data_IF_035287237731
#
_entry.id   IF_035287237731
#
_cell.length_a   1.000
_cell.length_b   1.000
_cell.length_c   1.000
_cell.angle_alpha   90.00
_cell.angle_beta   90.00
_cell.angle_gamma   90.00
#
_symmetry.space_group_name_H-M   'P 1'
#
loop_
_entity.id
_entity.type
_entity.pdbx_description
1 polymer ?
#
# COMPACT_ATOMS: atom_id res chain seq x y z
N UNK A 1 78.37 25.77 6.56
CA UNK A 1 77.82 24.83 7.83
C UNK A 1 76.65 24.89 8.15
N UNK A 2 76.22 23.64 7.75
CA UNK A 2 75.21 22.70 8.34
C UNK A 2 73.88 23.00 8.80
N UNK A 3 72.91 22.79 7.85
CA UNK A 3 71.52 22.95 7.92
C UNK A 3 70.94 21.65 7.82
N UNK A 4 70.40 21.23 8.79
CA UNK A 4 69.45 20.16 9.32
C UNK A 4 67.88 20.38 7.98
N UNK A 5 68.03 19.17 7.05
CA UNK A 5 66.58 19.51 6.43
C UNK A 5 65.99 18.32 7.41
N UNK A 6 64.58 18.81 7.52
CA UNK A 6 63.46 18.25 8.74
C UNK A 6 62.24 17.90 7.43
N UNK A 7 62.76 16.38 7.26
CA UNK A 7 61.30 16.40 7.00
C UNK A 7 60.22 15.58 7.39
N UNK A 8 59.49 16.49 7.07
CA UNK A 8 58.01 15.75 7.91
C UNK A 8 57.05 15.39 6.97
N UNK A 9 57.21 13.44 7.49
CA UNK A 9 56.39 12.77 6.83
C UNK A 9 54.56 13.02 7.52
N UNK A 10 53.82 13.51 6.64
CA UNK A 10 52.70 13.70 6.53
C UNK A 10 51.78 12.72 6.43
N UNK A 11 51.53 12.16 7.23
CA UNK A 11 50.71 10.67 7.48
C UNK A 11 48.82 11.06 6.57
N UNK A 12 48.52 11.13 5.56
CA UNK A 12 47.61 10.83 5.19
C UNK A 12 46.35 9.90 5.40
N UNK A 13 45.96 10.11 6.38
CA UNK A 13 45.09 8.98 6.89
C UNK A 13 43.27 9.37 6.30
N UNK A 14 43.48 8.32 5.04
CA UNK A 14 42.43 8.66 4.45
C UNK A 14 40.97 7.88 5.04
N UNK A 15 40.31 8.13 5.73
CA UNK A 15 39.50 8.08 6.36
C UNK A 15 38.06 7.63 4.80
N UNK A 16 38.02 6.34 4.96
CA UNK A 16 37.32 5.75 3.94
C UNK A 16 35.48 5.74 5.08
N UNK A 17 35.20 7.01 4.72
CA UNK A 17 33.91 7.08 5.25
C UNK A 17 33.05 5.78 4.62
N UNK A 18 32.57 5.07 5.14
CA UNK A 18 31.75 4.09 4.59
C UNK A 18 30.48 4.70 4.90
N UNK A 19 29.78 4.87 4.13
CA UNK A 19 28.30 5.30 3.74
C UNK A 19 27.31 4.06 3.84
N UNK A 20 27.53 3.92 5.27
CA UNK A 20 25.92 2.98 5.58
C UNK A 20 24.81 3.54 4.97
N UNK A 21 24.57 2.58 4.01
CA UNK A 21 22.93 3.47 3.51
C UNK A 21 22.08 2.33 4.45
N UNK A 22 21.64 3.44 4.75
CA UNK A 22 20.15 3.31 6.17
C UNK A 22 19.03 2.68 5.34
N UNK A 23 19.05 1.09 5.64
CA UNK A 23 18.14 0.38 4.37
C UNK A 23 16.93 0.46 5.41
N UNK A 24 15.89 1.94 5.51
CA UNK A 24 14.64 2.01 5.70
C UNK A 24 13.92 0.75 5.68
N UNK A 25 13.53 -0.04 7.05
CA UNK A 25 12.74 -0.94 7.28
C UNK A 25 11.66 -0.57 6.62
N UNK A 26 10.83 -1.39 5.23
CA UNK A 26 9.35 -1.36 4.93
C UNK A 26 8.57 -0.66 6.36
N UNK A 27 8.18 0.31 6.16
CA UNK A 27 7.02 0.74 7.09
C UNK A 27 5.77 -0.08 6.92
N UNK A 28 5.06 -0.68 8.32
CA UNK A 28 4.13 -1.44 8.44
C UNK A 28 3.28 -0.59 8.09
N UNK A 29 1.61 -1.32 7.31
CA UNK A 29 0.84 -1.02 7.47
C UNK A 29 0.50 -0.23 8.19
N UNK A 30 -0.08 -0.45 9.09
CA UNK A 30 -0.42 -0.64 10.84
C UNK A 30 0.44 1.24 11.06
N UNK A 31 1.82 1.69 11.14
CA UNK A 31 2.73 2.75 11.38
C UNK A 31 1.87 3.56 9.79
N UNK A 32 2.09 3.31 8.78
CA UNK A 32 1.10 4.34 7.58
C UNK A 32 0.03 5.27 7.72
N UNK A 33 -0.92 4.26 8.31
CA UNK A 33 -2.68 4.61 8.56
C UNK A 33 -2.25 5.24 10.20
N UNK A 34 -1.36 4.89 11.36
CA UNK A 34 -1.28 5.72 12.31
C UNK A 34 -0.70 7.21 12.40
N UNK A 35 -0.15 7.09 11.48
CA UNK A 35 0.31 8.56 10.99
C UNK A 35 -0.63 9.63 10.65
N UNK A 36 -0.94 10.61 11.27
CA UNK A 36 -1.64 11.31 10.88
C UNK A 36 -1.16 12.08 9.40
N UNK A 37 -2.01 12.69 9.17
CA UNK A 37 -1.84 13.30 7.74
C UNK A 37 -1.18 14.30 8.13
N UNK A 38 -1.98 15.54 8.93
CA UNK A 38 -0.94 16.51 9.38
C UNK A 38 -1.73 16.27 11.06
N UNK A 39 -0.74 17.03 12.00
CA UNK A 39 -0.82 17.62 13.26
C UNK A 39 -2.52 17.79 13.87
N UNK A 40 -3.21 18.53 13.04
CA UNK A 40 -4.81 19.39 13.45
C UNK A 40 -5.77 17.99 12.60
N UNK A 41 -5.32 16.83 12.23
CA UNK A 41 -6.35 16.29 11.21
C UNK A 41 -6.87 15.12 12.23
N UNK A 42 -7.98 15.43 12.37
CA UNK A 42 -9.22 14.69 12.97
C UNK A 42 -9.65 13.65 11.97
N UNK A 43 -9.08 12.20 12.24
CA UNK A 43 -9.28 11.12 11.43
C UNK A 43 -11.10 11.21 11.29
N UNK A 44 -11.38 11.64 10.26
CA UNK A 44 -12.64 11.93 10.04
C UNK A 44 -13.17 10.26 9.69
N UNK A 45 -13.95 9.45 9.79
CA UNK A 45 -14.52 8.22 9.24
C UNK A 45 -16.03 8.25 9.47
N UNK A 46 -16.32 8.72 8.49
CA UNK A 46 -17.84 9.11 8.15
C UNK A 46 -18.28 7.66 7.97
N UNK A 47 -19.52 7.71 8.26
CA UNK A 47 -20.05 5.88 7.79
C UNK A 47 -20.74 5.78 6.17
N UNK A 48 -20.58 7.00 5.93
CA UNK A 48 -21.31 6.85 4.57
C UNK A 48 -20.03 7.91 3.43
N UNK A 49 -20.12 7.38 2.25
CA UNK A 49 -19.26 8.76 1.70
C UNK A 49 -20.26 9.20 0.58
N UNK A 50 -20.70 10.36 -0.02
CA UNK A 50 -21.10 10.00 -1.21
C UNK A 50 -21.14 9.94 -2.66
N UNK A 51 -21.54 8.83 -3.06
CA UNK A 51 -21.94 8.21 -4.64
C UNK A 51 -20.95 8.82 -5.70
N UNK A 52 -21.79 10.37 -5.61
CA UNK A 52 -21.29 11.21 -6.92
C UNK A 52 -19.96 11.77 -6.82
N UNK A 53 -19.59 11.92 -5.17
CA UNK A 53 -18.46 12.34 -5.11
C UNK A 53 -17.09 11.00 -5.49
N UNK A 54 -17.83 10.30 -5.50
CA UNK A 54 -16.39 9.03 -5.95
C UNK A 54 -15.74 9.03 -7.38
N UNK A 55 -14.39 9.47 -7.45
CA UNK A 55 -14.35 9.79 -8.61
C UNK A 55 -13.37 8.50 -9.23
N UNK A 56 -13.05 7.42 -8.62
CA UNK A 56 -12.63 6.21 -8.50
C UNK A 56 -12.29 5.35 -7.55
N UNK A 57 -12.13 3.99 -7.82
CA UNK A 57 -12.14 2.70 -6.77
C UNK A 57 -10.54 2.13 -6.92
N UNK A 58 -10.26 1.72 -6.64
CA UNK A 58 -8.57 0.96 -6.60
C UNK A 58 -8.76 0.30 -5.61
N UNK A 59 -8.02 -1.51 -6.10
CA UNK A 59 -8.06 -2.26 -5.24
C UNK A 59 -6.71 -2.43 -5.07
N UNK A 60 -6.43 -2.36 -4.05
CA UNK A 60 -4.66 -2.95 -3.32
C UNK A 60 -4.30 -4.23 -3.24
N UNK A 61 -5.25 -4.93 -2.86
CA UNK A 61 -5.09 -5.85 -2.26
C UNK A 61 -6.46 -6.59 -2.21
N UNK A 62 -6.33 -8.09 -1.43
CA UNK A 62 -7.64 -8.74 -0.87
C UNK A 62 -8.02 -8.00 0.44
N UNK A 63 -7.20 -7.44 0.73
CA UNK A 63 -7.94 -6.66 2.40
C UNK A 63 -8.04 -4.85 1.92
N UNK A 64 -7.73 -4.27 1.17
CA UNK A 64 -7.32 -2.93 0.97
C UNK A 64 -8.32 -2.64 -0.28
N UNK A 65 -9.15 -1.27 -0.16
CA UNK A 65 -9.52 -0.87 -1.66
C UNK A 65 -9.95 0.84 -1.14
N UNK A 66 -9.36 1.51 -1.78
CA UNK A 66 -9.30 2.78 -1.77
C UNK A 66 -10.07 3.70 -2.43
N UNK A 67 -11.33 4.31 -1.93
CA UNK A 67 -12.05 5.35 -2.62
C UNK A 67 -11.14 6.72 -2.80
N UNK A 68 -11.23 7.23 -4.02
CA UNK A 68 -11.04 8.59 -4.43
C UNK A 68 -12.06 9.24 -4.70
N UNK A 69 -11.90 10.02 -3.84
CA UNK A 69 -13.15 11.37 -4.02
C UNK A 69 -12.59 12.89 -4.57
N UNK A 70 -11.21 13.24 -4.23
CA UNK A 70 -10.55 14.16 -5.35
C UNK A 70 -9.43 13.76 -5.08
N UNK A 71 -8.44 15.05 -5.81
CA UNK A 71 -7.07 14.85 -6.43
C UNK A 71 -6.36 14.62 -4.88
N UNK A 72 -6.78 15.27 -4.00
CA UNK A 72 -6.15 15.21 -2.68
C UNK A 72 -6.92 14.03 -1.23
N UNK A 73 -8.20 13.83 -1.40
CA UNK A 73 -8.58 13.09 -0.37
C UNK A 73 -9.08 11.98 -0.80
N UNK A 74 -9.00 10.94 0.04
CA UNK A 74 -9.18 9.27 -0.20
C UNK A 74 -9.98 8.44 0.92
N UNK A 75 -10.26 7.79 1.03
CA UNK A 75 -11.15 7.03 1.50
C UNK A 75 -10.97 5.55 1.55
N UNK A 76 -10.14 4.73 2.44
CA UNK A 76 -8.97 3.50 2.90
C UNK A 76 -10.84 2.97 3.33
N UNK A 77 -11.02 1.81 3.34
CA UNK A 77 -11.58 0.22 3.75
C UNK A 77 -10.61 -0.48 3.68
N UNK A 78 -10.36 -1.51 4.96
CA UNK A 78 -9.74 -2.17 5.36
C UNK A 78 -10.63 -3.31 6.14
N UNK A 79 -10.83 -4.15 5.08
CA UNK A 79 -11.38 -5.68 5.92
C UNK A 79 -10.61 -6.25 6.47
N UNK A 80 -11.27 -6.94 7.89
CA UNK A 80 -10.72 -7.87 9.36
C UNK A 80 -10.02 -9.11 8.43
N UNK A 81 -10.67 -9.49 7.53
CA UNK A 81 -10.44 -10.51 6.83
C UNK A 81 -10.54 -10.38 5.45
N UNK A 82 -9.43 -11.54 4.61
CA UNK A 82 -9.40 -10.94 3.21
C UNK A 82 -10.57 -10.95 2.60
N UNK A 83 -10.81 -10.18 1.37
CA UNK A 83 -12.37 -10.45 0.55
C UNK A 83 -11.75 -11.28 -0.43
N UNK A 84 -12.48 -12.37 -0.39
CA UNK A 84 -11.95 -13.58 -1.31
C UNK A 84 -12.66 -12.87 -2.61
N UNK A 85 -11.43 -13.39 -3.71
CA UNK A 85 -11.74 -13.08 -5.21
C UNK A 85 -11.39 -11.97 -5.09
N UNK A 86 -11.36 -11.04 -3.89
CA UNK A 86 -10.61 -8.99 -4.42
C UNK A 86 -9.41 -9.08 -4.87
N UNK A 87 -8.95 -8.67 -6.20
CA UNK A 87 -7.45 -8.56 -6.49
C UNK A 87 -7.17 -7.27 -7.48
N UNK A 88 -5.67 -6.67 -6.85
CA UNK A 88 -5.48 -5.89 -7.53
C UNK A 88 -6.21 -4.89 -8.88
N UNK A 89 -6.45 -5.83 -10.06
CA UNK A 89 -6.98 -5.60 -11.04
C UNK A 89 -8.47 -5.98 -11.26
N UNK A 90 -8.97 -6.05 -9.83
CA UNK A 90 -10.72 -5.99 -9.70
C UNK A 90 -11.18 -4.97 -10.02
N UNK A 91 -12.33 -4.98 -10.74
CA UNK A 91 -13.27 -4.03 -10.87
C UNK A 91 -13.91 -4.63 -9.67
N UNK A 92 -14.88 -3.42 -9.67
CA UNK A 92 -15.92 -3.95 -8.21
C UNK A 92 -17.11 -3.12 -8.37
N UNK A 93 -18.39 -3.59 -7.89
CA UNK A 93 -19.52 -3.32 -7.75
C UNK A 93 -19.28 -2.99 -6.55
N UNK A 94 -20.20 -2.01 -5.93
CA UNK A 94 -20.64 -1.31 -4.62
C UNK A 94 -21.95 -1.03 -4.38
N UNK A 95 -22.69 -1.46 -3.29
CA UNK A 95 -23.88 -0.52 -3.41
C UNK A 95 -24.49 0.66 -3.29
N UNK A 96 -24.97 1.40 -3.62
CA UNK A 96 -25.28 2.81 -3.23
C UNK A 96 -27.11 2.85 -2.68
N UNK A 97 -27.15 3.11 -1.52
CA UNK A 97 -28.78 3.77 -1.03
C UNK A 97 -28.32 5.47 -0.94
N UNK A 98 -29.23 5.75 -1.54
CA UNK A 98 -29.95 7.22 -1.26
C UNK A 98 -28.86 8.00 -1.86
N UNK A 99 -28.18 7.46 -2.64
CA UNK A 99 -26.81 8.19 -3.08
C UNK A 99 -25.46 8.33 -2.37
N UNK A 100 -25.45 7.11 -1.26
CA UNK A 100 -24.19 7.11 -0.62
C UNK A 100 -24.03 5.28 -0.66
N UNK A 101 -22.98 5.60 -0.22
CA UNK A 101 -22.07 4.49 0.06
C UNK A 101 -21.72 4.18 1.32
N UNK A 102 -22.08 3.04 2.35
CA UNK A 102 -22.26 3.48 3.49
C UNK A 102 -21.07 2.20 4.40
N UNK A 103 -20.48 2.18 5.22
CA UNK A 103 -20.22 1.08 6.41
C UNK A 103 -21.70 0.20 6.37
N UNK A 104 -21.50 -1.57 5.74
CA UNK A 104 -22.41 -2.44 5.72
C UNK A 104 -23.02 -2.97 4.64
N UNK A 105 -22.28 -1.47 3.52
CA UNK A 105 -22.80 -2.09 2.39
C UNK A 105 -21.98 -2.93 1.55
N UNK A 106 -22.59 -3.52 0.25
CA UNK A 106 -21.74 -4.37 0.05
C UNK A 106 -20.88 -4.39 -1.15
N UNK A 107 -19.33 -4.76 -1.19
CA UNK A 107 -18.78 -4.54 -2.01
C UNK A 107 -18.40 -6.00 -2.87
N UNK A 108 -18.81 -6.12 -4.53
CA UNK A 108 -18.30 -7.47 -4.98
C UNK A 108 -17.34 -7.33 -6.15
N UNK A 109 -16.59 -7.82 -6.47
CA UNK A 109 -15.44 -8.20 -7.65
C UNK A 109 -16.68 -8.56 -9.14
N UNK A 110 -16.42 -7.89 -10.03
CA UNK A 110 -16.90 -7.93 -11.11
C UNK A 110 -15.82 -8.82 -12.06
N UNK A 111 -17.10 -10.40 -12.50
CA UNK A 111 -16.55 -11.18 -12.94
C UNK A 111 -16.81 -10.68 -14.83
N UNK A 112 -15.86 -10.98 -15.57
CA UNK A 112 -15.95 -10.60 -17.06
C UNK A 112 -15.63 -9.38 -17.46
N UNK A 113 -16.05 -9.34 -18.80
CA UNK A 113 -15.24 -8.02 -19.02
C UNK A 113 -16.32 -6.85 -19.79
N UNK A 114 -16.25 -6.04 -20.28
CA UNK A 114 -16.91 -4.93 -20.70
C UNK A 114 -18.78 -4.66 -20.19
N UNK A 115 -19.70 -5.07 -21.66
CA UNK A 115 -21.06 -5.07 -20.66
C UNK A 115 -21.80 -6.28 -19.83
N UNK A 116 -20.68 -7.46 -20.42
CA UNK A 116 -21.05 -8.56 -19.93
C UNK A 116 -20.75 -8.71 -18.70
N UNK A 117 -19.89 -7.93 -17.47
CA UNK A 117 -19.33 -7.84 -16.34
C UNK A 117 -20.29 -7.93 -15.25
N UNK A 118 -20.82 -9.15 -14.52
CA UNK A 118 -21.52 -9.06 -13.59
C UNK A 118 -20.86 -9.58 -12.22
N UNK A 119 -21.54 -8.95 -11.07
CA UNK A 119 -20.91 -8.85 -9.76
C UNK A 119 -20.74 -10.42 -9.25
N UNK A 120 -19.70 -10.89 -8.92
CA UNK A 120 -19.54 -11.99 -8.29
C UNK A 120 -20.39 -12.18 -6.98
N UNK A 121 -21.30 -13.64 -6.70
CA UNK A 121 -22.13 -14.30 -5.80
C UNK A 121 -21.43 -13.41 -3.90
N UNK A 122 -19.91 -13.82 -4.03
CA UNK A 122 -19.33 -13.26 -2.57
C UNK A 122 -19.56 -11.99 -2.48
N UNK A 123 -19.63 -11.60 -1.45
CA UNK A 123 -19.56 -10.38 -1.04
C UNK A 123 -18.73 -9.44 0.26
N UNK A 124 -18.50 -8.82 0.23
CA UNK A 124 -17.91 -8.44 1.45
C UNK A 124 -18.48 -6.97 1.40
N UNK A 125 -18.71 -6.86 3.31
CA UNK A 125 -19.46 -5.92 3.99
C UNK A 125 -18.11 -4.46 4.10
N UNK A 126 -18.46 -3.90 4.13
CA UNK A 126 -17.51 -2.14 4.52
C UNK A 126 -17.53 -2.46 5.53
N UNK A 127 -16.61 -2.58 6.58
CA UNK A 127 -16.54 -1.98 7.85
C UNK A 127 -16.35 -0.76 8.11
N UNK A 128 -15.36 0.10 7.65
CA UNK A 128 -15.56 1.50 7.63
C UNK A 128 -15.04 2.32 6.71
N UNK A 129 -14.94 3.39 6.50
CA UNK A 129 -14.20 3.99 6.02
C UNK A 129 -13.41 5.13 6.63
N UNK A 130 -11.82 5.14 6.30
CA UNK A 130 -10.70 5.90 7.05
C UNK A 130 -10.60 6.86 5.67
N UNK A 131 -10.33 7.86 6.46
CA UNK A 131 -9.95 9.17 5.18
C UNK A 131 -8.28 8.94 5.49
N UNK A 132 -7.85 9.05 4.45
CA UNK A 132 -6.15 8.92 4.31
C UNK A 132 -5.59 10.28 3.74
N UNK A 133 -4.37 10.58 3.20
CA UNK A 133 -3.60 11.38 2.69
C UNK A 133 -3.22 10.77 1.15
N UNK A 134 -2.68 11.32 -0.01
CA UNK A 134 -2.05 10.83 -0.97
C UNK A 134 -1.08 10.27 -0.63
N UNK A 135 -0.36 10.85 0.28
CA UNK A 135 0.95 10.27 0.46
C UNK A 135 0.66 9.02 0.78
N UNK A 136 0.27 8.83 2.45
CA UNK A 136 -0.39 7.90 3.32
C UNK A 136 -0.87 6.35 2.16
N UNK A 137 -1.56 6.85 1.25
CA UNK A 137 -1.66 6.09 0.13
C UNK A 137 -0.92 5.12 -0.87
N UNK A 138 0.23 6.70 -1.38
CA UNK A 138 1.33 5.88 -1.95
C UNK A 138 2.16 5.01 -0.79
N UNK A 139 2.44 5.23 -0.08
CA UNK A 139 3.39 4.85 0.89
C UNK A 139 2.53 3.15 1.18
N UNK A 140 1.09 2.95 1.28
CA UNK A 140 0.80 1.68 0.89
C UNK A 140 0.75 1.05 -0.03
N UNK A 141 0.21 1.78 -1.02
CA UNK A 141 0.59 0.90 -2.06
C UNK A 141 2.06 0.03 -2.56
N UNK A 142 3.17 0.84 -2.17
CA UNK A 142 4.38 0.46 -2.30
C UNK A 142 4.85 -0.78 -0.91
N UNK A 143 4.18 -0.26 0.20
CA UNK A 143 4.55 -1.72 1.18
C UNK A 143 3.38 -3.10 0.25
N UNK A 144 2.28 -2.74 0.46
CA UNK A 144 1.35 -4.16 -0.48
C UNK A 144 2.20 -4.54 -1.94
N UNK A 145 3.21 -3.68 -2.55
CA UNK A 145 3.48 -3.92 -3.33
C UNK A 145 4.64 -5.42 -3.17
N UNK A 146 5.66 -4.40 -2.33
CA UNK A 146 6.93 -5.65 -1.59
C UNK A 146 6.02 -6.59 -0.90
N UNK A 147 5.11 -6.75 0.20
CA UNK A 147 4.60 -7.83 0.87
C UNK A 147 4.51 -8.78 0.00
N UNK A 148 3.99 -8.54 -1.20
CA UNK A 148 3.38 -9.54 -2.27
C UNK A 148 4.57 -10.22 -3.36
N UNK A 149 5.93 -9.63 -3.77
CA UNK A 149 7.04 -9.78 -4.32
C UNK A 149 7.64 -11.18 -3.50
N UNK A 150 7.74 -10.01 -1.71
CA UNK A 150 8.34 -11.44 -1.15
C UNK A 150 7.63 -12.73 -1.01
N UNK A 151 6.10 -12.71 -0.78
CA UNK A 151 5.11 -14.09 -1.09
C UNK A 151 5.53 -15.13 -2.09
N UNK A 152 5.72 -14.06 -3.56
CA UNK A 152 6.23 -14.62 -4.52
C UNK A 152 7.59 -15.40 -4.72
N UNK A 153 8.38 -15.19 -3.79
CA UNK A 153 9.58 -15.63 -3.77
C UNK A 153 9.35 -16.97 -2.97
N UNK A 154 9.03 -16.22 -1.88
CA UNK A 154 9.00 -17.89 -1.07
C UNK A 154 8.00 -19.15 -1.00
N UNK A 155 6.91 -18.98 -2.02
CA UNK A 155 6.27 -19.87 -2.92
C UNK A 155 6.44 -20.37 -3.98
N UNK A 156 7.88 -20.03 -4.35
CA UNK A 156 8.45 -20.34 -5.97
C UNK A 156 9.22 -22.07 -5.17
N UNK A 157 8.79 -22.45 -6.47
CA UNK A 157 8.81 -24.23 -6.10
C UNK A 157 10.38 -23.92 -5.91
N UNK A 158 10.65 -24.82 -4.83
CA UNK A 158 12.54 -25.12 -4.82
C UNK A 158 12.69 -26.22 -6.34
N UNK A 159 14.18 -25.57 -6.92
CA UNK A 159 14.07 -26.62 -8.12
C UNK A 159 14.48 -27.53 -7.27
N UNK A 160 14.15 -28.99 -7.89
CA UNK A 160 14.89 -30.49 -7.51
C UNK A 160 16.08 -30.15 -7.85
N UNK A 161 16.62 -30.72 -7.53
CA UNK A 161 18.29 -31.10 -7.53
C UNK A 161 18.58 -31.93 -8.86
N UNK A 162 19.34 -31.24 -9.34
CA UNK A 162 19.64 -31.50 -10.44
C UNK A 162 20.88 -32.60 -9.70
N UNK A 163 20.13 -34.22 -10.84
CA UNK A 163 21.00 -35.00 -10.26
C UNK A 163 22.52 -34.91 -10.66
N UNK A 164 23.82 -34.47 -9.62
CA UNK A 164 24.93 -34.34 -10.21
C UNK A 164 25.47 -36.09 -11.22
N UNK A 165 25.99 -36.04 -12.18
CA UNK A 165 26.76 -37.04 -12.87
C UNK A 165 27.81 -37.10 -12.23
#
# INVERSE_FOLDING_TARGET
>A
MKGLVKIALLFFCSTCAVWAAEESEPLDVATILATPADEDSYVDTPRCISSHRIRGVEVLDDRHVAFRMSRSKFYLVQFTHGCPTLRPTSRIAYDVRSQRVCALDAIRPLNGYGASAQPAVISCRIPRFQEISKEQLALLRESLKRKRSEKLVDDAPVPDDVPGD
#
